data_IF_237046518860
#
_entry.id   IF_237046518860
#
_cell.length_a   1.000
_cell.length_b   1.000
_cell.length_c   1.000
_cell.angle_alpha   90.00
_cell.angle_beta   90.00
_cell.angle_gamma   90.00
#
_symmetry.space_group_name_H-M   'P 1'
#
loop_
_entity.id
_entity.type
_entity.pdbx_description
1 polymer ?
#
# COMPACT_ATOMS: atom_id res chain seq x y z
N UNK A 1 -18.40 -11.03 -1.66
CA UNK A 1 -17.02 -11.19 -1.73
C UNK A 1 -16.29 -9.90 -1.21
N UNK A 2 -15.09 -9.85 -0.98
CA UNK A 2 -14.19 -8.84 -0.14
C UNK A 2 -14.17 -8.12 -1.37
N UNK A 3 -13.69 -6.98 -1.27
CA UNK A 3 -13.17 -5.92 -2.64
C UNK A 3 -11.52 -6.45 -2.61
N UNK A 4 -11.08 -6.67 -1.68
CA UNK A 4 -9.63 -7.27 -1.79
C UNK A 4 -8.72 -8.52 -2.38
N UNK A 5 -9.73 -9.46 -2.37
CA UNK A 5 -9.72 -10.82 -2.87
C UNK A 5 -9.01 -11.24 -3.64
N UNK A 6 -8.76 -10.11 -4.77
CA UNK A 6 -8.05 -10.27 -5.81
C UNK A 6 -6.39 -10.27 -5.45
N UNK A 7 -6.66 -9.37 -4.78
CA UNK A 7 -5.28 -9.34 -3.75
C UNK A 7 -4.25 -10.87 -3.11
N UNK A 8 -5.58 -11.37 -2.36
CA UNK A 8 -5.47 -12.30 -1.14
C UNK A 8 -4.05 -13.12 -1.39
N UNK A 9 -3.34 -13.45 -2.82
CA UNK A 9 -2.26 -14.42 -2.92
C UNK A 9 -1.47 -13.36 -3.46
N UNK A 10 -1.87 -12.37 -3.60
CA UNK A 10 -0.52 -10.82 -3.98
C UNK A 10 0.38 -10.50 -3.18
N UNK A 11 1.49 -10.47 -3.33
CA UNK A 11 2.28 -9.52 -1.94
C UNK A 11 2.97 -8.04 -2.96
N UNK A 12 2.78 -7.65 -3.84
CA UNK A 12 2.16 -6.79 -5.18
C UNK A 12 1.81 -5.92 -5.32
N UNK A 13 1.30 -4.83 -5.21
CA UNK A 13 -0.24 -3.97 -5.96
C UNK A 13 0.45 -2.89 -6.56
N UNK A 14 -0.03 -2.24 -8.12
CA UNK A 14 0.50 -1.30 -8.29
C UNK A 14 -0.69 -0.26 -7.69
N UNK A 15 -0.37 0.90 -6.82
CA UNK A 15 -1.15 1.67 -5.96
C UNK A 15 -0.97 3.13 -7.06
N UNK A 16 -2.10 3.71 -7.42
CA UNK A 16 -1.95 5.04 -8.11
C UNK A 16 -2.56 6.06 -6.79
N UNK A 17 -1.78 7.02 -7.03
CA UNK A 17 -1.97 8.32 -5.94
C UNK A 17 -1.98 9.45 -7.29
N UNK A 18 -2.94 10.73 -6.28
CA UNK A 18 -3.38 11.68 -7.05
C UNK A 18 -2.22 13.27 -7.02
N UNK A 19 -1.70 13.91 -7.96
CA UNK A 19 -0.95 15.09 -8.12
C UNK A 19 -2.18 16.20 -7.74
N UNK A 20 -1.92 17.13 -7.56
CA UNK A 20 -2.75 18.49 -6.57
C UNK A 20 -3.50 18.40 -8.48
N UNK A 21 -3.07 18.73 -8.94
CA UNK A 21 -3.35 18.98 -10.41
C UNK A 21 -4.97 17.53 -10.88
N UNK A 22 -4.52 16.60 -9.96
CA UNK A 22 -5.51 15.24 -10.27
C UNK A 22 -4.57 14.15 -11.20
N UNK A 23 -3.56 14.38 -11.87
CA UNK A 23 -2.92 13.18 -12.52
C UNK A 23 -2.64 12.35 -11.47
N UNK A 24 -2.92 10.83 -12.34
CA UNK A 24 -2.69 9.88 -11.38
C UNK A 24 -1.03 9.45 -11.93
N UNK A 25 0.01 8.90 -10.41
CA UNK A 25 1.09 7.96 -10.76
C UNK A 25 0.95 6.90 -10.24
N UNK A 26 1.38 5.59 -10.70
CA UNK A 26 1.07 4.74 -10.50
C UNK A 26 2.74 4.23 -10.03
N UNK A 27 2.20 3.05 -8.71
CA UNK A 27 4.28 2.92 -8.70
C UNK A 27 3.82 1.40 -7.65
N UNK A 28 4.56 0.36 -7.87
CA UNK A 28 4.28 -0.77 -7.05
C UNK A 28 4.74 -0.85 -5.48
N UNK A 29 3.73 -0.96 -4.47
CA UNK A 29 4.22 -1.18 -3.03
C UNK A 29 3.67 -2.32 -2.98
N UNK A 30 4.52 -2.87 -1.34
CA UNK A 30 3.99 -4.23 -0.80
C UNK A 30 2.40 -4.09 -0.29
N UNK A 31 1.60 -5.08 -0.49
CA UNK A 31 0.64 -5.29 0.42
C UNK A 31 -0.03 -6.08 0.97
N UNK A 32 -0.37 -6.60 1.91
CA UNK A 32 -1.19 -7.52 2.95
C UNK A 32 -2.57 -7.55 2.85
N UNK A 33 -3.19 -8.04 2.39
CA UNK A 33 -4.96 -8.00 2.40
C UNK A 33 -5.20 -8.38 4.34
N UNK A 34 -6.04 -8.03 4.80
CA UNK A 34 -6.51 -8.06 6.20
C UNK A 34 -8.12 -7.97 6.25
N UNK A 35 -8.92 -9.06 6.02
CA UNK A 35 -10.57 -9.04 6.26
C UNK A 35 -11.16 -8.50 4.77
N UNK A 36 -11.20 -7.02 5.28
CA UNK A 36 -11.77 -6.05 4.24
C UNK A 36 -11.20 -4.85 3.92
N UNK A 37 -10.24 -5.17 4.13
CA UNK A 37 -9.09 -3.71 3.94
C UNK A 37 -7.56 -4.30 3.48
N UNK A 38 -6.82 -3.46 3.88
CA UNK A 38 -5.65 -4.09 2.76
C UNK A 38 -4.57 -2.87 4.04
N UNK A 39 -3.12 -3.07 4.14
CA UNK A 39 -1.73 -2.62 4.40
C UNK A 39 -0.81 -2.46 3.09
N UNK A 40 -0.46 -1.35 2.91
CA UNK A 40 0.62 -1.05 1.80
C UNK A 40 1.61 0.12 3.16
N UNK A 41 2.74 -0.10 2.54
CA UNK A 41 4.38 -0.04 3.00
C UNK A 41 4.74 1.18 2.16
N UNK A 42 5.43 2.25 2.91
CA UNK A 42 6.32 3.34 1.58
C UNK A 42 6.97 3.59 2.78
N UNK A 43 8.00 4.88 2.06
CA UNK A 43 9.00 5.54 2.81
C UNK A 43 8.29 6.84 3.07
N UNK A 44 8.83 7.65 4.19
CA UNK A 44 7.99 9.33 4.82
C UNK A 44 8.48 10.27 3.65
N UNK A 45 9.62 9.84 2.76
CA UNK A 45 10.02 10.68 1.63
C UNK A 45 9.48 10.70 0.41
N UNK A 46 8.90 8.90 0.37
CA UNK A 46 8.21 9.02 -1.22
C UNK A 46 7.35 10.21 -1.07
N UNK A 47 7.44 10.07 -3.09
CA UNK A 47 6.23 11.08 -3.32
C UNK A 47 4.76 10.43 -2.99
N UNK A 48 4.56 9.45 -3.19
CA UNK A 48 3.12 8.96 -3.20
C UNK A 48 2.77 8.98 -1.86
N UNK A 49 3.38 9.22 -0.48
CA UNK A 49 2.82 9.49 0.57
C UNK A 49 2.72 11.18 0.87
N UNK A 50 3.50 12.25 0.12
CA UNK A 50 3.18 13.63 -0.20
C UNK A 50 1.71 13.30 -0.82
N UNK A 51 1.44 12.80 -1.82
CA UNK A 51 0.33 12.55 -2.78
C UNK A 51 -0.57 12.02 -1.93
N UNK A 52 -0.80 10.88 -1.04
CA UNK A 52 -1.05 10.19 0.20
C UNK A 52 -1.79 11.29 1.12
N UNK A 53 -1.07 12.19 1.44
CA UNK A 53 -1.70 13.54 2.86
C UNK A 53 -2.51 14.12 1.93
N UNK A 54 -2.17 14.79 0.78
CA UNK A 54 -3.24 15.85 -0.08
C UNK A 54 -4.31 15.40 -0.61
N UNK A 55 -4.28 13.89 -0.78
CA UNK A 55 -5.58 13.30 -1.32
C UNK A 55 -5.35 12.01 -0.75
N UNK A 56 -6.45 11.37 -0.11
CA UNK A 56 -6.05 10.56 0.47
C UNK A 56 -7.16 9.37 -1.00
N UNK A 57 -7.84 9.42 -1.65
CA UNK A 57 -8.24 8.67 -2.65
C UNK A 57 -7.25 7.98 -3.69
N UNK A 58 -7.24 7.09 -3.73
CA UNK A 58 -6.42 5.75 -4.60
C UNK A 58 -7.07 5.17 -5.22
N UNK A 59 -6.05 4.23 -6.35
CA UNK A 59 -6.44 2.93 -6.99
C UNK A 59 -5.76 2.11 -6.62
N UNK A 60 -6.19 0.90 -6.80
CA UNK A 60 -5.29 -0.13 -6.28
C UNK A 60 -5.20 -1.27 -7.29
N UNK A 61 -4.34 -1.86 -7.97
CA UNK A 61 -4.04 -3.22 -8.61
C UNK A 61 -3.62 -4.43 -8.43
N UNK A 62 -3.95 -5.79 -8.75
CA UNK A 62 -2.83 -6.68 -8.24
C UNK A 62 -1.83 -6.55 -9.24
N UNK A 63 -0.62 -6.73 -8.91
CA UNK A 63 0.10 -6.65 -9.69
C UNK A 63 1.67 -7.50 -9.87
N UNK A 64 2.35 -7.37 -10.50
CA UNK A 64 3.44 -8.16 -10.77
C UNK A 64 4.70 -6.95 -10.12
N UNK A 65 5.48 -7.41 -9.54
CA UNK A 65 7.17 -7.29 -8.89
C UNK A 65 7.18 -5.82 -9.62
N UNK A 66 7.24 -5.80 -10.64
CA UNK A 66 7.65 -4.91 -11.38
C UNK A 66 6.69 -3.90 -12.04
N UNK A 67 5.35 -3.95 -11.63
CA UNK A 67 4.61 -2.85 -11.67
C UNK A 67 3.37 -2.95 -13.02
N UNK A 68 3.75 -4.40 -13.39
CA UNK A 68 2.39 -4.43 -13.99
C UNK A 68 1.07 -5.09 -13.75
N UNK A 69 0.07 -3.98 -14.08
CA UNK A 69 -1.22 -4.88 -13.61
C UNK A 69 -1.41 -5.98 -13.85
N UNK A 70 -1.97 -7.10 -13.05
CA UNK A 70 -2.10 -8.39 -13.46
C UNK A 70 -3.76 -8.21 -13.43
N UNK A 71 -4.39 -7.56 -13.27
CA UNK A 71 -6.49 -7.45 -13.04
C UNK A 71 -6.78 -5.38 -12.72
N UNK A 72 -7.89 -5.47 -12.39
CA UNK A 72 -8.49 -4.23 -12.65
C UNK A 72 -8.00 -3.63 -11.33
N UNK A 73 -8.42 -2.23 -11.17
CA UNK A 73 -7.76 -1.29 -10.29
C UNK A 73 -9.20 -1.05 -9.57
N UNK A 74 -9.07 -1.01 -8.12
CA UNK A 74 -10.19 -0.73 -7.42
C UNK A 74 -10.05 0.59 -6.85
N UNK A 75 -10.78 1.12 -6.41
CA UNK A 75 -10.92 3.07 -5.71
C UNK A 75 -11.08 2.10 -4.23
N UNK A 76 -9.96 2.93 -3.52
CA UNK A 76 -10.10 2.73 -2.12
C UNK A 76 -9.34 4.71 -1.41
N UNK A 77 -9.22 4.20 -0.09
CA UNK A 77 -8.93 5.36 0.41
C UNK A 77 -8.39 4.72 1.52
N UNK A 78 -6.71 5.76 1.41
CA UNK A 78 -5.60 5.23 2.28
C UNK A 78 -5.74 6.26 3.37
N UNK A 79 -5.17 5.79 4.71
CA UNK A 79 -4.99 6.07 5.79
C UNK A 79 -4.09 6.25 6.57
N UNK A 80 -2.84 7.04 7.08
CA UNK A 80 -1.76 6.76 7.16
C UNK A 80 -1.91 6.32 9.21
N UNK A 81 -1.31 5.27 9.24
CA UNK A 81 -1.72 4.46 10.59
C UNK A 81 -0.43 5.23 11.02
N UNK A 82 -1.01 4.55 12.81
CA UNK A 82 0.46 4.88 13.93
C UNK A 82 0.27 4.01 15.40
N UNK A 83 1.25 3.51 16.28
CA UNK A 83 1.06 3.15 17.35
C UNK A 83 0.82 1.76 16.71
N UNK A 84 -0.27 1.12 17.72
CA UNK A 84 -0.82 -0.48 17.51
C UNK A 84 -1.12 -0.35 16.06
N UNK A 85 -1.75 0.47 15.68
CA UNK A 85 -2.36 -0.16 14.28
C UNK A 85 -1.49 -0.38 13.25
N UNK A 86 -0.39 0.46 13.05
CA UNK A 86 1.14 0.41 12.49
C UNK A 86 1.39 -1.11 12.37
N UNK A 87 1.77 -1.03 14.02
CA UNK A 87 2.56 -2.15 14.21
C UNK A 87 1.69 -3.60 13.78
N UNK A 88 0.45 -3.64 13.82
CA UNK A 88 -0.63 -4.36 12.96
C UNK A 88 -0.19 -4.81 11.54
N UNK A 89 -0.48 -3.44 11.44
CA UNK A 89 -0.08 -3.54 9.70
C UNK A 89 1.17 -4.12 9.18
N UNK A 90 2.51 -3.91 9.92
CA UNK A 90 3.78 -4.20 10.11
C UNK A 90 4.01 -5.66 10.21
N UNK A 91 3.28 -6.50 10.96
CA UNK A 91 3.13 -7.97 11.48
C UNK A 91 2.35 -8.95 9.95
N UNK A 92 1.26 -7.98 9.64
CA UNK A 92 0.11 -8.70 8.37
C UNK A 92 1.30 -8.43 6.98
N UNK A 93 2.21 -7.23 6.53
CA UNK A 93 3.08 -7.33 5.55
C UNK A 93 4.08 -8.17 5.70
N UNK A 94 4.66 -8.73 7.29
CA UNK A 94 6.00 -9.60 7.51
C UNK A 94 5.23 -11.07 7.24
N UNK A 95 4.01 -11.26 7.49
CA UNK A 95 3.33 -12.72 7.17
C UNK A 95 3.50 -12.98 5.79
N UNK A 96 3.90 -12.05 5.00
CA UNK A 96 3.06 -11.82 3.75
C UNK A 96 4.36 -12.35 2.88
N UNK A 97 5.39 -11.92 3.60
CA UNK A 97 6.61 -11.45 2.61
C UNK A 97 7.65 -12.71 3.31
N UNK A 98 8.77 -13.12 2.42
CA UNK A 98 9.78 -14.29 2.84
C UNK A 98 10.31 -13.51 3.77
N UNK A 99 10.89 -14.71 5.26
CA UNK A 99 11.44 -14.15 6.28
C UNK A 99 13.05 -12.99 5.78
N UNK A 100 13.70 -13.13 4.58
CA UNK A 100 14.63 -12.38 3.89
C UNK A 100 13.90 -10.72 4.01
N UNK A 101 12.79 -10.88 3.53
CA UNK A 101 11.81 -8.97 3.72
C UNK A 101 11.61 -8.61 4.94
N UNK A 102 11.07 -9.63 6.08
CA UNK A 102 10.78 -9.05 6.99
C UNK A 102 12.03 -8.81 7.70
N UNK A 103 13.41 -9.33 7.34
CA UNK A 103 14.58 -8.92 7.82
C UNK A 103 14.93 -7.64 7.73
N UNK A 104 15.41 -8.16 6.24
CA UNK A 104 16.79 -7.04 5.36
C UNK A 104 15.94 -5.74 5.65
N UNK A 105 14.25 -5.43 5.55
CA UNK A 105 13.86 -4.53 4.83
C UNK A 105 13.72 -3.46 6.45
N UNK A 106 13.54 -3.71 7.12
CA UNK A 106 13.37 -2.98 9.05
C UNK A 106 14.83 -2.66 9.02
N UNK A 107 16.04 -3.38 8.63
CA UNK A 107 17.05 -3.00 9.01
C UNK A 107 17.82 -2.13 7.93
N UNK A 108 17.57 -2.54 6.81
CA UNK A 108 17.74 -1.63 5.76
C UNK A 108 17.40 0.55 6.02
N UNK A 109 16.01 0.30 6.18
CA UNK A 109 15.52 1.84 6.44
C UNK A 109 16.20 2.43 7.84
N UNK A 110 16.16 1.50 8.28
CA UNK A 110 17.41 1.73 10.20
C UNK A 110 18.43 2.53 9.49
N UNK A 111 19.22 2.05 8.52
CA UNK A 111 20.59 2.29 8.38
C UNK A 111 20.54 3.55 7.03
N UNK A 112 19.23 3.60 6.35
CA UNK A 112 19.40 4.60 5.80
C UNK A 112 18.40 5.97 5.99
N UNK A 113 18.19 5.82 7.41
CA UNK A 113 17.55 6.87 8.35
C UNK A 113 15.84 6.97 7.75
N UNK A 114 15.35 6.50 6.75
CA UNK A 114 14.32 6.41 6.30
C UNK A 114 13.01 6.17 7.26
N UNK A 115 12.14 6.76 7.33
CA UNK A 115 11.14 6.29 8.33
C UNK A 115 10.02 5.33 7.40
N UNK A 116 9.53 4.28 8.04
CA UNK A 116 8.65 3.14 6.86
C UNK A 116 7.35 3.68 7.46
N UNK A 117 6.12 3.74 6.56
CA UNK A 117 4.84 4.51 6.96
C UNK A 117 4.16 3.06 6.50
N UNK A 118 2.80 2.97 7.24
CA UNK A 118 2.09 2.42 6.96
C UNK A 118 0.99 2.68 6.64
N UNK A 119 -0.20 2.28 5.52
CA UNK A 119 -1.29 2.85 5.41
C UNK A 119 -2.26 1.73 5.21
N UNK A 120 -3.67 2.18 5.81
CA UNK A 120 -4.79 1.44 5.65
C UNK A 120 -5.56 1.80 4.27
N UNK A 121 -6.26 0.69 3.45
CA UNK A 121 -6.80 1.03 2.35
C UNK A 121 -7.84 0.21 2.77
N UNK A 122 -9.24 1.07 2.52
CA UNK A 122 -10.25 0.46 2.55
C UNK A 122 -11.14 0.69 1.35
N UNK A 123 -12.39 -0.24 0.59
CA UNK A 123 -12.79 -0.07 -0.54
C UNK A 123 -13.33 1.51 -0.13
N UNK A 124 -13.46 1.92 -1.66
CA UNK A 124 -14.63 3.62 -1.51
C UNK A 124 -15.72 3.45 -3.08
N UNK A 125 -16.61 2.86 -2.91
CA UNK A 125 -17.63 2.83 -3.77
C UNK A 125 -17.68 4.29 -4.30
N UNK A 126 -17.54 5.58 -3.38
CA UNK A 126 -17.60 7.00 -3.79
C UNK A 126 -16.86 6.99 -4.90
N UNK A 127 -15.97 6.64 -4.74
CA UNK A 127 -14.58 6.84 -6.23
C UNK A 127 -14.46 6.22 -7.16
N UNK A 128 -15.15 4.80 -7.27
CA UNK A 128 -15.45 4.15 -8.44
C UNK A 128 -15.63 4.79 -9.92
N UNK A 129 -14.67 4.72 -11.02
CA UNK A 129 -15.62 5.46 -11.97
C UNK A 129 -16.53 5.52 -12.68
#
# INVERSE_FOLDING_TARGET
MAAFDPFAQRRTALLTTYKRDGTGVSTPVTIAVDGDRAYVRTWDSAWKAKRMRNNPAVLVAPSTVSGRATGPSIAARSRLLDGEEARRAARAIARRQPILQGVLVPLFHKLKRYRTLHYELTPDATLAP
#
